data_IF_231895515523
#
_entry.id   IF_231895515523
#
_cell.length_a   1.000
_cell.length_b   1.000
_cell.length_c   1.000
_cell.angle_alpha   90.00
_cell.angle_beta   90.00
_cell.angle_gamma   90.00
#
_symmetry.space_group_name_H-M   'P 1'
#
loop_
_entity.id
_entity.type
_entity.pdbx_description
1 polymer ?
#
# COMPACT_ATOMS: atom_id res chain seq x y z
N UNK A 1 51.81 22.35 -28.86
CA UNK A 1 51.04 21.58 -30.09
C UNK A 1 49.84 20.85 -28.92
N UNK A 2 48.56 20.59 -28.56
CA UNK A 2 47.89 20.49 -27.71
C UNK A 2 47.41 19.19 -28.20
N UNK A 3 47.53 17.81 -27.34
CA UNK A 3 46.75 16.70 -28.11
C UNK A 3 45.74 16.14 -27.29
N UNK A 4 44.48 16.51 -27.46
CA UNK A 4 42.94 16.76 -26.21
C UNK A 4 42.60 15.50 -26.25
N UNK A 5 42.72 14.74 -25.39
CA UNK A 5 42.09 13.53 -24.82
C UNK A 5 40.49 13.45 -24.58
N UNK A 6 40.14 12.78 -25.82
CA UNK A 6 38.13 12.50 -26.06
C UNK A 6 37.98 11.25 -25.16
N UNK A 7 37.72 11.06 -24.32
CA UNK A 7 37.19 10.17 -23.29
C UNK A 7 35.43 10.17 -23.89
N UNK A 8 34.84 9.29 -24.68
CA UNK A 8 33.54 9.12 -25.59
C UNK A 8 32.96 8.72 -24.81
N UNK A 9 32.20 9.49 -23.43
CA UNK A 9 31.36 8.72 -22.35
C UNK A 9 29.71 8.75 -23.35
N UNK A 10 29.62 6.59 -23.61
CA UNK A 10 28.61 6.99 -23.74
C UNK A 10 27.26 5.65 -22.73
N UNK A 11 26.90 7.47 -22.24
CA UNK A 11 25.10 7.06 -21.30
C UNK A 11 24.45 5.97 -21.74
N UNK A 12 24.30 5.07 -21.88
CA UNK A 12 23.02 4.33 -22.22
C UNK A 12 22.27 4.48 -21.06
N UNK A 13 21.52 5.19 -21.18
CA UNK A 13 20.21 5.94 -20.56
C UNK A 13 19.39 4.01 -20.51
N UNK A 14 19.86 3.23 -19.79
CA UNK A 14 18.74 2.07 -19.92
C UNK A 14 17.55 2.41 -18.92
N UNK A 15 16.80 2.89 -18.86
CA UNK A 15 15.31 3.02 -17.85
C UNK A 15 14.77 1.47 -17.55
N UNK A 16 15.30 1.43 -16.77
CA UNK A 16 15.02 -0.03 -15.81
C UNK A 16 13.88 0.33 -15.41
N UNK A 17 12.82 -0.48 -16.00
CA UNK A 17 11.13 -0.95 -14.96
C UNK A 17 11.96 -1.02 -13.47
N UNK A 18 12.03 -0.05 -12.65
CA UNK A 18 11.51 -0.43 -11.50
C UNK A 18 10.32 -0.37 -11.19
N UNK A 19 9.76 -1.54 -10.81
CA UNK A 19 8.46 -2.18 -9.98
C UNK A 19 9.37 -1.31 -8.69
N UNK A 20 8.31 -0.65 -8.21
CA UNK A 20 8.58 -0.16 -7.11
C UNK A 20 7.71 -0.78 -5.78
N UNK A 21 9.22 -1.78 -5.42
CA UNK A 21 8.71 -2.39 -3.97
C UNK A 21 9.19 -0.95 -3.07
N UNK A 22 7.87 -0.57 -2.48
CA UNK A 22 8.06 0.33 -1.08
C UNK A 22 8.77 -0.19 -0.12
N UNK A 23 9.90 -0.34 -0.25
CA UNK A 23 11.01 -0.59 1.41
C UNK A 23 10.81 0.68 1.93
N UNK A 24 10.52 0.45 3.01
CA UNK A 24 10.14 1.95 4.01
C UNK A 24 11.60 2.23 3.56
N UNK A 25 10.75 3.62 3.46
CA UNK A 25 12.40 4.32 3.37
C UNK A 25 13.16 4.87 3.99
N UNK A 26 14.18 5.09 4.83
CA UNK A 26 15.39 5.33 5.49
C UNK A 26 15.70 6.14 5.29
N UNK A 27 16.28 7.16 6.23
CA UNK A 27 17.15 8.68 5.79
C UNK A 27 18.26 8.73 7.17
N UNK A 28 19.42 9.33 6.17
CA UNK A 28 20.61 9.40 7.47
C UNK A 28 20.77 10.65 7.51
N UNK A 29 20.97 11.08 9.07
CA UNK A 29 20.93 12.00 9.58
C UNK A 29 22.70 11.87 10.44
N UNK A 30 23.66 12.61 10.08
CA UNK A 30 24.63 12.22 11.10
C UNK A 30 25.25 10.53 11.00
N UNK A 31 25.27 10.42 12.61
CA UNK A 31 25.06 8.45 12.76
C UNK A 31 24.12 8.13 13.19
N UNK A 32 23.24 8.79 12.52
CA UNK A 32 21.58 8.13 13.25
C UNK A 32 21.04 7.69 11.50
N UNK A 33 20.39 6.70 11.71
CA UNK A 33 19.24 6.27 10.54
C UNK A 33 17.86 6.55 11.08
N UNK A 34 17.22 7.20 10.32
CA UNK A 34 15.92 7.41 10.59
C UNK A 34 14.91 6.79 9.50
N UNK A 35 13.69 5.38 10.17
CA UNK A 35 13.00 4.82 9.36
C UNK A 35 11.59 5.46 9.96
N UNK A 36 10.48 5.74 8.98
CA UNK A 36 8.92 5.76 9.70
C UNK A 36 8.17 5.13 8.64
N UNK A 37 7.29 4.88 9.37
CA UNK A 37 6.00 4.12 8.68
C UNK A 37 4.55 4.38 9.50
N UNK A 38 3.73 3.29 9.46
CA UNK A 38 2.52 3.07 9.99
C UNK A 38 2.79 2.14 11.29
N UNK A 39 2.17 2.35 12.05
CA UNK A 39 2.46 1.40 13.30
C UNK A 39 1.57 0.00 12.94
N UNK A 40 0.59 0.38 12.49
CA UNK A 40 -0.34 -1.00 11.95
C UNK A 40 -0.67 -0.90 10.58
N UNK A 41 0.11 -1.75 9.70
CA UNK A 41 -0.30 -1.97 8.52
C UNK A 41 -0.89 -2.91 7.95
N UNK A 42 -1.92 -3.02 7.22
CA UNK A 42 -1.90 -1.61 6.36
C UNK A 42 -3.05 -0.06 7.00
N UNK A 43 -2.54 1.41 6.90
CA UNK A 43 -3.62 2.30 6.92
C UNK A 43 -4.66 2.77 6.61
N UNK A 44 -5.64 2.52 7.43
CA UNK A 44 -7.19 2.63 7.29
C UNK A 44 -7.81 3.93 7.67
N UNK A 45 -8.65 4.49 7.03
CA UNK A 45 -9.40 5.28 6.98
C UNK A 45 -10.43 5.14 8.69
N UNK A 46 -10.76 6.02 9.35
CA UNK A 46 -11.39 6.17 10.47
C UNK A 46 -11.10 5.39 11.62
N UNK A 47 -9.58 4.93 11.54
CA UNK A 47 -9.17 3.76 12.35
C UNK A 47 -8.02 4.02 12.90
N UNK A 48 -8.16 3.28 14.70
CA UNK A 48 -6.87 4.51 15.17
C UNK A 48 -5.83 3.65 14.67
N UNK A 49 -4.58 4.21 14.56
CA UNK A 49 -3.22 4.30 14.41
C UNK A 49 -2.44 5.11 14.75
N UNK A 50 -1.23 4.44 14.57
CA UNK A 50 -0.15 5.78 14.56
C UNK A 50 1.09 5.83 13.87
N UNK A 51 1.66 6.75 13.77
CA UNK A 51 3.02 7.39 13.14
C UNK A 51 3.53 6.60 13.49
N UNK A 52 5.07 5.35 13.26
CA UNK A 52 5.98 4.77 13.79
C UNK A 52 7.19 5.79 13.27
N UNK A 53 8.22 5.93 14.38
CA UNK A 53 9.19 6.40 13.80
C UNK A 53 10.53 5.97 14.98
N UNK A 54 11.69 5.46 13.82
CA UNK A 54 12.45 4.39 14.49
C UNK A 54 13.53 4.93 14.50
N UNK A 55 14.30 5.35 15.38
CA UNK A 55 15.80 5.55 15.57
C UNK A 55 17.10 4.55 15.52
N UNK A 56 17.82 4.86 15.14
CA UNK A 56 19.02 3.54 15.46
C UNK A 56 19.90 3.59 14.92
N UNK A 57 21.69 3.67 15.55
CA UNK A 57 22.43 3.95 14.81
C UNK A 57 22.32 3.50 13.32
N UNK A 58 23.18 4.65 12.40
CA UNK A 58 23.98 4.42 11.05
C UNK A 58 25.00 3.07 11.22
N UNK A 59 24.90 2.71 10.00
CA UNK A 59 26.30 1.73 10.17
C UNK A 59 27.27 2.39 8.95
N UNK A 60 28.46 1.87 9.46
CA UNK A 60 29.50 2.65 8.11
C UNK A 60 29.35 2.84 6.72
N UNK A 61 28.81 1.65 6.36
CA UNK A 61 28.44 1.72 4.69
C UNK A 61 27.38 2.35 4.42
N UNK A 62 26.30 3.08 5.72
CA UNK A 62 24.99 3.96 5.02
C UNK A 62 25.65 5.32 5.61
N UNK A 63 26.49 5.17 5.85
CA UNK A 63 27.30 7.02 6.18
C UNK A 63 27.83 7.75 4.80
N UNK A 64 28.78 6.14 4.16
CA UNK A 64 29.48 6.42 3.12
C UNK A 64 28.71 6.66 1.73
N UNK A 65 27.51 6.48 1.44
CA UNK A 65 26.49 6.46 0.60
C UNK A 65 25.95 8.09 0.91
N UNK A 66 25.92 8.21 2.08
CA UNK A 66 25.41 9.51 1.99
C UNK A 66 26.11 10.81 1.93
N UNK A 67 27.62 10.74 1.72
CA UNK A 67 28.49 11.63 2.14
C UNK A 67 28.51 12.50 3.07
N UNK A 68 28.62 11.89 4.52
CA UNK A 68 28.60 12.31 5.45
C UNK A 68 29.53 12.15 6.49
N UNK A 69 30.65 12.55 6.94
CA UNK A 69 31.71 12.19 7.84
C UNK A 69 31.38 13.27 9.06
N UNK A 70 30.91 12.15 9.88
CA UNK A 70 30.44 12.48 11.03
C UNK A 70 31.91 11.77 12.36
N UNK A 71 32.47 12.76 12.88
CA UNK A 71 33.37 12.10 13.94
C UNK A 71 33.34 11.93 15.19
N UNK A 72 32.19 11.65 15.83
CA UNK A 72 31.37 12.07 16.81
C UNK A 72 30.93 10.48 17.33
N UNK A 73 31.30 9.94 18.51
CA UNK A 73 30.62 9.04 18.83
C UNK A 73 29.05 8.94 19.56
N UNK A 74 28.61 8.12 18.71
CA UNK A 74 27.14 7.86 18.93
C UNK A 74 26.80 6.80 19.20
N UNK A 75 25.72 7.20 20.68
CA UNK A 75 25.62 5.33 21.61
C UNK A 75 24.21 5.55 21.27
N UNK A 76 23.53 4.70 21.86
CA UNK A 76 22.53 3.95 21.93
C UNK A 76 21.39 4.75 23.20
N UNK A 77 21.81 5.53 24.37
CA UNK A 77 21.46 6.18 24.78
C UNK A 77 20.70 7.48 24.39
N UNK A 78 21.41 7.84 23.07
CA UNK A 78 21.24 9.29 22.11
C UNK A 78 19.94 8.85 21.76
N UNK A 79 19.03 7.88 21.49
CA UNK A 79 18.33 7.23 20.74
C UNK A 79 16.99 7.98 21.69
N UNK A 80 17.36 7.97 22.82
CA UNK A 80 15.96 7.90 24.17
C UNK A 80 15.52 9.27 24.33
N UNK A 81 14.64 9.61 25.25
CA UNK A 81 14.25 10.99 25.49
C UNK A 81 13.99 12.06 24.23
N UNK A 82 13.91 12.31 23.21
CA UNK A 82 13.38 12.59 22.03
C UNK A 82 11.80 12.72 22.05
N UNK A 83 11.30 12.91 22.30
CA UNK A 83 9.57 12.94 22.06
C UNK A 83 9.57 14.46 22.35
N UNK A 84 9.76 15.05 23.19
CA UNK A 84 10.03 16.52 23.30
C UNK A 84 11.24 17.14 22.42
N UNK A 85 11.86 16.50 21.44
CA UNK A 85 12.54 17.28 21.28
C UNK A 85 12.03 16.92 19.66
N UNK A 86 11.31 16.44 19.28
CA UNK A 86 10.79 16.38 17.76
C UNK A 86 9.54 17.17 17.82
N UNK A 87 9.20 17.26 16.63
CA UNK A 87 7.73 17.81 15.77
C UNK A 87 7.82 17.60 14.64
N UNK A 88 6.28 16.93 14.71
CA UNK A 88 6.23 15.97 13.67
C UNK A 88 4.82 15.81 12.61
N UNK A 89 4.79 16.76 12.04
CA UNK A 89 3.19 17.02 11.24
C UNK A 89 3.15 16.46 10.15
N UNK A 90 1.92 15.66 10.34
CA UNK A 90 1.21 14.87 8.92
C UNK A 90 0.35 15.67 8.19
N UNK A 91 0.80 15.85 7.07
CA UNK A 91 -0.21 16.67 5.82
C UNK A 91 -0.94 15.53 5.12
N UNK A 92 -2.25 15.86 5.09
CA UNK A 92 -3.38 14.58 4.40
C UNK A 92 -3.67 15.58 3.35
N UNK A 93 -4.31 15.35 1.79
CA UNK A 93 -4.89 16.39 1.11
C UNK A 93 -4.76 17.86 1.52
N UNK A 94 -3.71 18.61 1.82
CA UNK A 94 -3.67 19.61 2.41
C UNK A 94 -4.31 19.75 3.50
N UNK A 95 -4.41 18.99 4.64
CA UNK A 95 -4.63 19.35 6.54
C UNK A 95 -3.84 18.96 6.51
N UNK A 96 -3.24 19.68 7.75
CA UNK A 96 -1.83 19.34 8.43
C UNK A 96 -2.67 19.31 10.03
N UNK A 97 -1.71 18.26 10.49
CA UNK A 97 -1.87 17.61 11.98
C UNK A 97 -0.94 17.57 13.09
N UNK A 98 -0.58 17.76 13.38
CA UNK A 98 0.72 17.88 14.54
C UNK A 98 0.37 16.94 15.47
N UNK A 99 1.01 15.99 15.43
CA UNK A 99 1.77 14.38 16.27
C UNK A 99 2.19 15.01 17.47
N UNK A 100 1.33 14.44 18.95
CA UNK A 100 2.43 14.36 20.08
C UNK A 100 3.08 12.75 20.29
N UNK A 101 4.18 12.79 20.24
CA UNK A 101 5.18 11.46 20.63
C UNK A 101 5.49 11.25 21.79
N UNK A 102 5.33 10.03 21.45
CA UNK A 102 5.50 9.05 23.08
C UNK A 102 6.32 8.10 22.88
N UNK A 103 7.66 7.49 23.47
CA UNK A 103 8.51 6.77 23.56
C UNK A 103 8.06 5.39 23.38
N UNK A 104 8.15 4.59 23.35
CA UNK A 104 8.43 3.23 23.28
C UNK A 104 9.07 2.83 24.65
N UNK A 105 8.48 1.94 25.85
CA UNK A 105 9.04 1.43 26.70
C UNK A 105 9.99 0.64 27.19
N UNK A 106 9.66 -0.35 25.74
CA UNK A 106 10.43 -1.11 25.56
C UNK A 106 11.08 -1.40 24.82
N UNK A 107 11.53 -0.14 23.79
CA UNK A 107 12.35 -0.30 22.60
C UNK A 107 12.53 1.24 22.50
N UNK A 108 13.50 1.02 22.96
CA UNK A 108 15.02 2.66 23.05
C UNK A 108 14.62 3.29 21.27
N UNK A 109 14.40 4.64 21.23
CA UNK A 109 14.72 4.77 19.53
C UNK A 109 13.55 5.02 19.28
N UNK A 110 12.45 3.99 19.24
CA UNK A 110 11.17 3.64 18.88
C UNK A 110 10.22 4.70 19.46
N UNK A 111 9.48 5.72 18.33
CA UNK A 111 8.51 6.45 18.82
C UNK A 111 7.56 6.25 18.22
N UNK A 112 5.83 7.14 18.71
CA UNK A 112 4.82 6.81 18.34
C UNK A 112 4.34 7.99 18.34
N UNK A 113 3.14 8.42 17.24
CA UNK A 113 2.05 9.79 16.87
C UNK A 113 0.87 9.05 16.56
N UNK A 114 0.11 9.22 17.75
CA UNK A 114 -1.38 8.93 17.93
C UNK A 114 -1.99 9.48 16.84
N UNK A 115 -2.58 9.05 15.49
CA UNK A 115 -3.33 9.85 14.52
C UNK A 115 -4.39 9.01 14.48
N UNK A 116 -5.39 9.38 14.30
CA UNK A 116 -7.03 8.90 13.36
C UNK A 116 -6.85 9.32 12.03
N UNK A 117 -6.62 9.23 10.68
CA UNK A 117 -7.02 9.55 9.71
C UNK A 117 -8.11 9.63 9.55
N UNK A 118 -8.54 10.84 8.91
CA UNK A 118 -10.32 11.09 8.55
C UNK A 118 -10.51 11.06 7.13
N UNK A 119 -9.68 10.67 6.03
CA UNK A 119 -9.44 10.70 5.11
C UNK A 119 -8.96 9.71 4.37
N UNK A 120 -9.24 9.43 3.37
CA UNK A 120 -8.39 8.54 2.31
C UNK A 120 -7.45 9.27 1.60
N UNK A 121 -6.13 9.00 1.35
CA UNK A 121 -4.84 9.83 0.50
C UNK A 121 -3.52 9.07 0.60
N UNK A 122 -2.67 10.02 -0.05
CA UNK A 122 -1.14 9.94 0.08
C UNK A 122 -0.56 10.68 1.05
N UNK A 123 -0.58 10.39 2.38
CA UNK A 123 0.11 11.06 3.17
C UNK A 123 1.51 11.87 3.54
N UNK A 124 2.05 13.09 3.69
CA UNK A 124 3.12 13.21 3.63
C UNK A 124 3.33 13.93 5.01
N UNK A 125 4.73 13.12 5.64
CA UNK A 125 5.32 13.31 7.00
C UNK A 125 6.34 14.29 6.94
N UNK A 126 6.51 15.08 7.46
CA UNK A 126 7.45 16.45 8.26
C UNK A 126 7.53 16.12 9.43
N UNK A 127 9.31 16.02 9.35
CA UNK A 127 9.85 15.02 10.71
C UNK A 127 10.39 16.85 11.02
N UNK A 128 10.85 16.82 12.15
CA UNK A 128 12.04 18.28 12.53
C UNK A 128 12.20 17.67 14.05
N UNK A 129 13.78 18.20 13.81
CA UNK A 129 14.01 17.84 15.66
C UNK A 129 15.63 17.62 15.73
N UNK A 130 15.90 17.12 17.08
CA UNK A 130 17.20 17.55 17.12
C UNK A 130 17.82 16.17 18.23
N UNK A 131 18.85 15.55 17.52
CA UNK A 131 19.33 14.29 18.24
C UNK A 131 21.20 14.67 18.53
N UNK A 132 21.04 14.98 19.88
CA UNK A 132 22.55 15.74 20.06
C UNK A 132 22.88 17.09 20.20
N UNK A 133 23.51 17.22 19.01
CA UNK A 133 23.68 18.51 18.59
C UNK A 133 23.34 18.47 17.03
N UNK A 134 23.14 17.46 15.99
CA UNK A 134 22.55 17.46 14.82
C UNK A 134 20.93 17.35 14.91
N UNK A 135 20.92 18.27 14.15
CA UNK A 135 19.42 19.34 13.81
C UNK A 135 19.09 18.39 12.43
N UNK A 136 17.68 18.67 12.62
CA UNK A 136 17.24 17.61 10.96
C UNK A 136 16.14 18.27 10.61
N UNK A 137 15.92 18.00 9.45
CA UNK A 137 14.62 18.22 8.92
C UNK A 137 14.60 16.81 7.17
N UNK A 138 13.74 15.88 7.73
CA UNK A 138 12.89 15.24 7.02
C UNK A 138 11.24 15.04 6.36
N UNK A 139 11.54 14.34 5.36
CA UNK A 139 9.97 14.35 4.60
C UNK A 139 9.88 13.16 4.17
N UNK A 140 8.36 12.59 4.39
CA UNK A 140 8.52 11.17 4.52
C UNK A 140 7.11 10.84 3.75
N UNK A 141 7.24 9.80 3.03
CA UNK A 141 5.76 9.52 2.16
C UNK A 141 5.52 7.81 2.89
N UNK A 142 4.77 7.55 3.58
CA UNK A 142 4.46 6.77 4.04
C UNK A 142 3.18 5.92 3.16
N UNK A 143 3.06 4.61 3.30
CA UNK A 143 1.71 3.90 2.71
C UNK A 143 0.41 4.61 2.51
N UNK A 144 -0.01 4.81 1.62
CA UNK A 144 -1.36 5.26 1.23
C UNK A 144 -2.43 4.83 2.15
N UNK A 145 -2.79 5.84 2.91
CA UNK A 145 -4.26 5.53 3.35
C UNK A 145 -5.28 4.80 2.67
N UNK A 146 -5.67 3.85 2.97
CA UNK A 146 -6.98 3.17 2.12
C UNK A 146 -8.16 3.31 3.32
N UNK A 147 -9.60 3.57 2.23
CA UNK A 147 -10.42 3.19 2.67
C UNK A 147 -11.12 1.46 3.60
N UNK A 148 -11.86 1.59 4.60
CA UNK A 148 -12.42 0.43 4.98
C UNK A 148 -12.92 -0.36 3.65
N UNK A 149 -12.36 -1.66 3.65
CA UNK A 149 -13.04 -2.66 3.17
C UNK A 149 -13.35 -3.19 3.87
N UNK A 150 -14.10 -2.84 5.19
CA UNK A 150 -14.79 -3.72 6.30
C UNK A 150 -15.98 -3.82 5.71
N UNK A 151 -16.82 -4.19 5.51
CA UNK A 151 -18.33 -4.60 5.15
C UNK A 151 -19.34 -3.61 6.16
N UNK A 152 -19.66 -2.52 5.87
CA UNK A 152 -20.45 -2.48 6.62
C UNK A 152 -21.60 -3.42 6.30
N UNK A 153 -22.28 -3.34 7.85
CA UNK A 153 -23.63 -4.47 7.76
C UNK A 153 -24.83 -3.71 8.14
N UNK A 154 -24.87 -3.23 6.78
CA UNK A 154 -26.17 -2.14 6.17
C UNK A 154 -26.17 -2.72 5.06
N UNK A 155 -27.28 -3.36 3.92
CA UNK A 155 -27.03 -3.31 2.42
C UNK A 155 -27.17 -1.87 1.98
N UNK A 156 -26.72 -1.19 1.77
CA UNK A 156 -26.83 0.22 0.98
C UNK A 156 -25.46 0.34 0.01
N UNK A 157 -25.55 0.11 -1.29
CA UNK A 157 -24.84 -0.41 -2.37
C UNK A 157 -24.28 0.46 -2.68
N UNK A 158 -22.57 -0.28 -2.64
CA UNK A 158 -21.64 -0.32 -2.82
C UNK A 158 -21.00 -0.21 -4.38
N UNK A 159 -21.09 0.84 -5.17
CA UNK A 159 -20.09 0.41 -6.80
C UNK A 159 -19.04 0.23 -6.90
N UNK A 160 -18.47 -0.20 -6.21
CA UNK A 160 -16.99 -0.23 -6.22
C UNK A 160 -16.57 -1.35 -6.74
N UNK A 161 -16.14 -1.61 -7.35
CA UNK A 161 -15.50 -3.00 -8.28
C UNK A 161 -13.83 -3.39 -8.39
N UNK A 162 -13.50 -4.20 -7.89
CA UNK A 162 -12.33 -4.46 -7.62
C UNK A 162 -11.76 -5.90 -7.69
N UNK A 163 -11.56 -6.03 -9.29
CA UNK A 163 -10.45 -7.64 -9.91
C UNK A 163 -9.71 -7.22 -10.19
N UNK A 164 -8.19 -7.56 -9.20
CA UNK A 164 -7.41 -8.14 -9.38
C UNK A 164 -6.81 -8.73 -11.01
N UNK A 165 -5.94 -8.14 -11.86
CA UNK A 165 -5.19 -8.72 -13.17
C UNK A 165 -5.15 -10.18 -13.06
N UNK A 166 -4.31 -10.37 -12.19
CA UNK A 166 -4.03 -12.02 -12.24
C UNK A 166 -5.73 -12.66 -12.76
N UNK A 167 -6.52 -12.65 -12.03
CA UNK A 167 -7.72 -13.02 -12.30
C UNK A 167 -8.45 -13.25 -13.48
N UNK A 168 -8.29 -12.64 -14.60
CA UNK A 168 -8.68 -12.49 -16.07
C UNK A 168 -7.54 -14.12 -16.69
N UNK A 169 -6.38 -14.66 -16.06
CA UNK A 169 -6.27 -15.41 -16.64
C UNK A 169 -7.54 -16.93 -16.25
N UNK A 170 -8.04 -16.75 -15.19
CA UNK A 170 -8.78 -18.03 -14.72
C UNK A 170 -10.32 -17.42 -15.61
N UNK A 171 -10.53 -16.13 -16.30
CA UNK A 171 -12.08 -16.40 -16.65
C UNK A 171 -11.57 -16.20 -18.63
N UNK A 172 -9.85 -16.24 -18.66
CA UNK A 172 -9.39 -16.85 -20.00
C UNK A 172 -9.92 -18.52 -20.50
N UNK A 173 -9.18 -19.21 -18.84
CA UNK A 173 -9.40 -20.61 -18.92
C UNK A 173 -10.90 -21.05 -18.82
N UNK A 174 -11.73 -20.77 -18.50
CA UNK A 174 -12.95 -20.99 -18.44
C UNK A 174 -13.98 -20.76 -19.39
N UNK A 175 -13.42 -19.57 -20.40
CA UNK A 175 -14.08 -19.14 -21.10
C UNK A 175 -13.75 -20.19 -22.61
N UNK A 176 -12.40 -20.65 -22.79
CA UNK A 176 -12.03 -21.73 -24.07
C UNK A 176 -12.08 -23.16 -23.16
N UNK A 177 -13.08 -23.33 -21.81
CA UNK A 177 -13.41 -24.62 -21.46
C UNK A 177 -12.54 -25.75 -20.72
N UNK A 178 -11.02 -24.97 -20.37
CA UNK A 178 -10.33 -25.93 -19.59
C UNK A 178 -10.56 -25.67 -18.68
N UNK A 179 -11.45 -24.66 -17.59
CA UNK A 179 -12.01 -24.73 -16.51
C UNK A 179 -13.46 -25.09 -16.51
N UNK A 180 -14.45 -25.80 -16.05
CA UNK A 180 -15.49 -26.22 -16.22
C UNK A 180 -16.59 -24.87 -14.92
N UNK A 181 -17.86 -24.98 -15.77
CA UNK A 181 -18.54 -23.64 -14.99
C UNK A 181 -18.06 -24.21 -13.45
N UNK A 182 -18.42 -25.31 -12.72
CA UNK A 182 -18.30 -25.50 -11.12
C UNK A 182 -17.47 -24.57 -10.85
N UNK A 183 -16.24 -25.03 -11.29
CA UNK A 183 -14.60 -25.14 -10.73
C UNK A 183 -14.74 -23.44 -10.86
N UNK A 184 -14.77 -22.43 -12.12
CA UNK A 184 -14.95 -21.54 -12.01
C UNK A 184 -15.82 -20.48 -10.90
N UNK A 185 -17.02 -20.89 -10.53
CA UNK A 185 -18.08 -20.36 -10.17
C UNK A 185 -17.57 -20.86 -8.33
N UNK A 186 -16.81 -21.70 -8.04
CA UNK A 186 -16.55 -22.09 -6.55
C UNK A 186 -15.09 -20.96 -6.65
N UNK A 187 -14.16 -21.16 -7.34
CA UNK A 187 -13.11 -20.05 -7.54
C UNK A 187 -13.60 -18.46 -7.46
N UNK A 188 -14.37 -17.95 -7.89
CA UNK A 188 -15.27 -16.80 -7.80
C UNK A 188 -15.66 -16.78 -6.48
N UNK A 189 -16.14 -17.84 -5.74
CA UNK A 189 -17.35 -17.59 -4.69
C UNK A 189 -15.72 -17.56 -3.34
N UNK A 190 -14.79 -18.27 -3.57
CA UNK A 190 -13.55 -18.31 -2.74
C UNK A 190 -13.07 -17.14 -2.71
N UNK A 191 -12.62 -15.99 -4.16
CA UNK A 191 -12.14 -14.93 -4.25
C UNK A 191 -13.02 -13.89 -3.59
N UNK A 192 -14.67 -13.73 -3.84
CA UNK A 192 -15.42 -12.77 -3.22
C UNK A 192 -15.19 -13.06 -1.47
N UNK A 193 -15.15 -14.10 -1.04
CA UNK A 193 -15.41 -14.59 0.42
C UNK A 193 -13.75 -13.99 0.84
N UNK A 194 -12.92 -14.48 0.45
CA UNK A 194 -11.55 -13.63 0.78
C UNK A 194 -11.22 -12.10 0.63
N UNK A 195 -12.17 -11.73 0.06
CA UNK A 195 -12.06 -10.42 -0.29
C UNK A 195 -10.99 -10.22 -0.99
N UNK A 196 -10.59 -10.97 -1.94
CA UNK A 196 -9.37 -10.25 -3.10
C UNK A 196 -10.19 -9.92 -4.74
N UNK A 197 -11.46 -10.17 -5.00
CA UNK A 197 -12.49 -9.68 -5.73
C UNK A 197 -13.40 -8.81 -4.63
N UNK A 198 -14.24 -7.59 -5.51
CA UNK A 198 -15.10 -6.79 -4.58
C UNK A 198 -16.55 -6.79 -6.18
N UNK A 199 -17.39 -7.01 -6.01
CA UNK A 199 -18.24 -6.59 -6.63
C UNK A 199 -19.41 -5.96 -6.26
N UNK A 200 -20.33 -4.74 -6.68
CA UNK A 200 -21.59 -4.49 -5.77
C UNK A 200 -22.51 -5.34 -5.49
N UNK A 201 -23.17 -5.43 -4.22
CA UNK A 201 -23.98 -6.32 -3.62
C UNK A 201 -25.11 -6.42 -4.31
N UNK A 202 -25.47 -7.68 -4.51
CA UNK A 202 -26.63 -7.98 -5.08
C UNK A 202 -27.23 -8.52 -4.10
N UNK A 203 -28.72 -8.86 -4.63
CA UNK A 203 -29.49 -9.72 -3.10
C UNK A 203 -29.42 -11.09 -3.81
N UNK A 204 -29.32 -11.72 -2.98
CA UNK A 204 -29.42 -13.27 -2.88
C UNK A 204 -30.71 -14.20 -3.46
N UNK A 205 -30.83 -14.18 -4.74
CA UNK A 205 -31.74 -15.49 -5.00
C UNK A 205 -32.33 -16.29 -4.93
N UNK A 206 -33.42 -16.92 -4.15
CA UNK A 206 -34.09 -18.38 -4.10
C UNK A 206 -33.52 -19.27 -5.35
N UNK A 207 -32.86 -20.45 -4.80
CA UNK A 207 -31.94 -21.01 -5.81
C UNK A 207 -33.00 -21.70 -6.53
N UNK A 208 -32.97 -21.34 -7.92
CA UNK A 208 -33.64 -22.64 -9.05
C UNK A 208 -32.77 -22.77 -10.10
N UNK A 209 -31.28 -22.29 -10.37
CA UNK A 209 -30.09 -22.43 -11.27
C UNK A 209 -29.16 -22.50 -11.22
N UNK A 210 -28.62 -23.91 -11.49
CA UNK A 210 -27.39 -24.83 -11.51
C UNK A 210 -26.49 -24.21 -12.74
N UNK A 211 -26.94 -23.72 -13.76
CA UNK A 211 -26.22 -23.50 -15.01
C UNK A 211 -25.22 -22.13 -15.02
N UNK A 212 -24.45 -21.81 -15.51
CA UNK A 212 -23.64 -20.51 -16.08
C UNK A 212 -24.63 -19.84 -17.24
N UNK A 213 -25.09 -19.01 -17.88
CA UNK A 213 -25.28 -18.33 -19.05
C UNK A 213 -24.16 -18.20 -19.90
N UNK A 214 -24.60 -18.77 -21.32
CA UNK A 214 -23.37 -18.23 -22.14
C UNK A 214 -22.89 -16.96 -22.57
N UNK A 215 -23.64 -16.12 -22.00
CA UNK A 215 -23.24 -14.70 -22.00
C UNK A 215 -22.66 -14.07 -20.96
N UNK A 216 -22.59 -14.78 -20.02
CA UNK A 216 -21.26 -14.36 -18.36
C UNK A 216 -20.40 -15.34 -19.16
N UNK A 217 -20.44 -16.32 -19.64
CA UNK A 217 -19.27 -17.06 -20.30
C UNK A 217 -18.27 -16.03 -21.59
N UNK A 218 -19.70 -16.07 -22.32
CA UNK A 218 -18.79 -15.02 -23.54
C UNK A 218 -18.29 -13.32 -22.86
N UNK A 219 -18.56 -12.39 -21.72
CA UNK A 219 -18.01 -11.59 -20.82
C UNK A 219 -16.58 -11.76 -20.50
N UNK A 220 -17.23 -13.47 -19.61
CA UNK A 220 -15.23 -13.57 -19.57
C UNK A 220 -14.27 -13.61 -20.68
N UNK A 221 -14.80 -14.10 -21.88
CA UNK A 221 -13.77 -14.01 -22.66
C UNK A 221 -13.03 -12.75 -22.80
N UNK A 222 -14.01 -12.11 -23.27
CA UNK A 222 -14.39 -10.36 -23.75
C UNK A 222 -13.36 -9.51 -22.68
N UNK A 223 -13.60 -9.82 -21.68
CA UNK A 223 -12.43 -8.91 -20.51
C UNK A 223 -11.48 -9.70 -20.13
N UNK A 224 -10.83 -11.38 -20.67
CA UNK A 224 -9.36 -11.31 -20.64
C UNK A 224 -9.09 -10.94 -21.65
N UNK A 225 -9.49 -10.81 -22.64
CA UNK A 225 -9.32 -10.53 -24.18
C UNK A 225 -9.09 -8.53 -23.56
N UNK A 226 -9.53 -7.88 -22.91
CA UNK A 226 -9.42 -6.44 -22.81
C UNK A 226 -10.38 -5.80 -23.22
N UNK A 227 -11.35 -6.20 -24.20
CA UNK A 227 -12.48 -5.97 -24.96
C UNK A 227 -13.50 -5.23 -24.03
N UNK A 228 -13.61 -5.49 -22.83
CA UNK A 228 -14.18 -4.66 -21.85
C UNK A 228 -14.24 -4.39 -20.64
N UNK A 229 -14.74 -3.67 -19.62
CA UNK A 229 -14.08 -3.31 -18.55
C UNK A 229 -14.57 -4.28 -17.28
N UNK A 230 -13.70 -4.06 -15.83
CA UNK A 230 -14.17 -4.46 -14.67
C UNK A 230 -15.48 -4.69 -14.22
N UNK A 231 -16.02 -3.72 -14.55
CA UNK A 231 -17.43 -3.13 -13.96
C UNK A 231 -18.44 -4.21 -15.00
N UNK A 232 -18.30 -4.25 -16.29
CA UNK A 232 -19.19 -5.04 -16.98
C UNK A 232 -19.00 -6.64 -17.12
N UNK A 233 -17.40 -7.00 -16.87
CA UNK A 233 -17.58 -8.16 -16.19
C UNK A 233 -18.12 -8.43 -14.87
N UNK A 234 -17.93 -7.52 -13.93
CA UNK A 234 -19.06 -7.90 -12.18
C UNK A 234 -20.40 -7.80 -12.84
N UNK A 235 -20.70 -7.12 -13.78
CA UNK A 235 -22.24 -7.23 -13.54
C UNK A 235 -22.81 -8.65 -13.86
N UNK A 236 -21.67 -9.57 -14.66
CA UNK A 236 -22.01 -11.24 -14.74
C UNK A 236 -21.73 -11.32 -13.34
N UNK A 237 -20.94 -11.46 -12.59
CA UNK A 237 -20.83 -11.81 -11.45
C UNK A 237 -22.11 -11.86 -10.76
N UNK A 238 -22.55 -10.59 -10.66
CA UNK A 238 -23.48 -9.88 -9.48
C UNK A 238 -24.82 -10.58 -10.45
N UNK A 239 -25.00 -11.00 -11.41
CA UNK A 239 -26.20 -11.77 -11.89
C UNK A 239 -26.36 -13.42 -11.50
N UNK A 240 -24.47 -13.62 -11.29
CA UNK A 240 -24.96 -15.35 -10.39
C UNK A 240 -25.15 -14.87 -9.18
N UNK A 241 -24.57 -14.00 -8.65
CA UNK A 241 -24.96 -14.22 -7.51
C UNK A 241 -26.57 -14.29 -6.86
N UNK A 242 -26.86 -13.01 -8.06
CA UNK A 242 -28.49 -13.09 -7.62
C UNK A 242 -29.19 -14.37 -8.27
N UNK A 243 -28.77 -15.14 -9.00
CA UNK A 243 -29.47 -16.40 -9.46
C UNK A 243 -29.15 -17.36 -8.75
N UNK A 244 -28.07 -17.15 -7.23
CA UNK A 244 -27.83 -18.21 -6.23
C UNK A 244 -26.64 -19.50 -6.48
N UNK A 245 -26.08 -18.99 -7.93
CA UNK A 245 -25.05 -20.19 -8.77
C UNK A 245 -23.51 -19.65 -7.65
N UNK A 246 -23.76 -18.26 -7.28
CA UNK A 246 -22.20 -18.29 -6.60
C UNK A 246 -23.17 -17.61 -5.21
N UNK A 247 -22.70 -18.16 -4.09
CA UNK A 247 -22.71 -17.83 -2.69
C UNK A 247 -21.36 -17.27 -2.13
N UNK A 248 -22.11 -15.95 -2.06
CA UNK A 248 -20.97 -14.73 -0.86
C UNK A 248 -21.44 -14.99 0.72
#
# INVERSE_FOLDING_TARGET
MKKILVFLLVIILATGLANNAFAHKAEIVGNYKISLGWKTEPPMVNKLNAIEIVFTLASDFEKESSQIQSNTLSNISDLTGLADKLEVDVSLNGKKTFLTLKEDPQFPGVYHGDITPNEIGTPVVHLYGKIKDVEFERTFHPEKIEGSSEPNSNPQIVNDVRIPEWVKNNAKWWSEGQVDDKTFASGIQFLLKEKIIVVPVTEKGSTQNTTIPEWVKNNAKWWSDGQIDDKTFASGIQFLIKQGIISV
#
